data_IF_129277277778
#
_entry.id   IF_129277277778
#
_cell.length_a   1.000
_cell.length_b   1.000
_cell.length_c   1.000
_cell.angle_alpha   90.00
_cell.angle_beta   90.00
_cell.angle_gamma   90.00
#
_symmetry.space_group_name_H-M   'P 1'
#
loop_
_entity.id
_entity.type
_entity.pdbx_description
1 polymer ?
#
# COMPACT_ATOMS: atom_id res chain seq x y z
N UNK A 1 3.24 -27.51 1.74
CA UNK A 1 2.42 -27.03 2.22
C UNK A 1 2.72 -25.13 1.94
N UNK A 2 1.96 -24.70 1.17
CA UNK A 2 2.01 -23.01 1.95
C UNK A 2 2.19 -22.39 2.96
N UNK A 3 3.55 -21.53 3.02
CA UNK A 3 3.54 -21.04 4.66
C UNK A 3 2.56 -19.70 4.07
N UNK A 4 2.12 -19.15 3.68
CA UNK A 4 0.86 -18.34 3.43
C UNK A 4 -0.31 -18.66 3.69
N UNK A 5 -1.37 -18.01 4.35
CA UNK A 5 -2.45 -18.12 5.00
C UNK A 5 -3.27 -17.14 4.93
N UNK A 6 -4.47 -16.92 3.59
CA UNK A 6 -5.65 -15.82 3.72
C UNK A 6 -5.82 -15.96 5.27
N UNK A 7 -6.05 -14.76 5.98
CA UNK A 7 -7.07 -14.53 6.54
C UNK A 7 -8.19 -13.66 6.85
N UNK A 8 -8.08 -13.07 5.63
CA UNK A 8 -9.53 -12.36 5.39
C UNK A 8 -9.50 -12.29 3.72
N UNK A 9 -10.46 -12.14 3.71
CA UNK A 9 -10.65 -11.50 2.04
C UNK A 9 -12.06 -10.36 1.94
N UNK A 10 -11.80 -9.44 0.75
CA UNK A 10 -12.88 -8.48 0.50
C UNK A 10 -12.78 -8.49 -1.36
N UNK A 11 -14.05 -7.70 -1.37
CA UNK A 11 -13.94 -7.16 -2.92
C UNK A 11 -13.95 -5.48 -2.62
N UNK A 12 -13.01 -4.81 -3.35
CA UNK A 12 -12.85 -3.46 -3.54
C UNK A 12 -12.28 -3.13 -4.83
N UNK A 13 -12.19 -1.69 -5.07
CA UNK A 13 -11.50 -1.12 -5.83
C UNK A 13 -10.01 -0.32 -5.10
N UNK A 14 -8.80 -0.78 -5.63
CA UNK A 14 -7.66 -0.35 -5.28
C UNK A 14 -7.30 0.96 -5.75
N UNK A 15 -6.74 1.78 -4.82
CA UNK A 15 -6.68 2.72 -5.24
C UNK A 15 -5.00 3.71 -4.54
N UNK A 16 -4.88 4.11 -5.41
CA UNK A 16 -3.17 4.82 -4.88
C UNK A 16 -3.19 6.37 -5.37
N UNK A 17 -3.08 7.21 -4.05
CA UNK A 17 -2.89 8.54 -4.06
C UNK A 17 -2.01 8.91 -4.67
N UNK A 18 -2.19 10.09 -5.74
CA UNK A 18 -0.84 10.66 -6.08
C UNK A 18 -0.49 11.95 -5.35
N UNK A 19 0.28 12.33 -4.90
CA UNK A 19 0.78 13.34 -4.01
C UNK A 19 0.86 14.67 -5.29
N UNK A 20 1.15 14.77 -6.05
CA UNK A 20 1.40 15.62 -7.16
C UNK A 20 0.10 16.31 -7.04
N UNK A 21 -0.98 15.30 -7.66
CA UNK A 21 -2.32 16.28 -8.36
C UNK A 21 -2.76 15.93 -7.42
N UNK A 22 -2.88 15.39 -6.12
CA UNK A 22 -3.80 15.63 -4.87
C UNK A 22 -4.80 15.20 -5.06
N UNK A 23 -4.71 13.69 -5.76
CA UNK A 23 -5.36 12.54 -6.53
C UNK A 23 -5.99 11.63 -6.13
N UNK A 24 -6.85 10.39 -5.85
CA UNK A 24 -7.14 8.92 -5.87
C UNK A 24 -6.83 8.86 -7.07
N UNK A 25 -6.36 7.57 -7.83
CA UNK A 25 -6.15 7.28 -9.26
C UNK A 25 -6.18 5.55 -8.92
N UNK A 26 -6.72 5.15 -9.84
CA UNK A 26 -7.06 3.92 -9.82
C UNK A 26 -6.13 2.72 -10.09
N UNK A 27 -5.61 1.66 -8.85
CA UNK A 27 -4.09 0.81 -9.46
C UNK A 27 -4.49 0.58 -10.07
N UNK A 28 -3.29 0.27 -10.87
CA UNK A 28 -3.32 -0.94 -12.17
C UNK A 28 -3.49 -0.53 -13.90
N UNK A 29 -3.61 -1.39 -14.99
CA UNK A 29 -3.78 -0.60 -15.78
C UNK A 29 -5.08 -0.30 -16.38
N UNK A 30 -6.51 -0.62 -15.28
CA UNK A 30 -7.76 -0.42 -15.25
C UNK A 30 -8.41 0.06 -13.72
N UNK A 31 -9.48 0.76 -14.23
CA UNK A 31 -10.65 0.55 -13.19
C UNK A 31 -11.19 -0.51 -12.60
N UNK A 32 -12.22 -0.92 -11.78
CA UNK A 32 -12.69 -1.60 -10.97
C UNK A 32 -12.44 -2.77 -10.11
N UNK A 33 -12.83 -3.55 -9.93
CA UNK A 33 -12.92 -4.60 -8.65
C UNK A 33 -11.88 -5.49 -8.31
N UNK A 34 -11.35 -5.49 -7.21
CA UNK A 34 -10.23 -6.12 -7.27
C UNK A 34 -10.73 -7.78 -5.91
N UNK A 35 -10.00 -8.98 -6.07
CA UNK A 35 -10.14 -10.03 -4.65
C UNK A 35 -8.95 -9.69 -4.18
N UNK A 36 -9.31 -8.85 -2.62
CA UNK A 36 -8.27 -8.44 -1.63
C UNK A 36 -7.91 -9.33 -0.67
N UNK A 37 -7.25 -9.65 -0.73
CA UNK A 37 -6.33 -10.67 0.67
C UNK A 37 -5.61 -10.23 1.61
N UNK A 38 -5.48 -10.18 3.14
CA UNK A 38 -4.59 -10.66 3.61
C UNK A 38 -3.89 -11.80 4.62
N UNK A 39 -2.76 -12.00 3.80
CA UNK A 39 -1.98 -12.91 3.93
C UNK A 39 -1.01 -12.80 4.97
N UNK A 40 -1.17 -14.14 5.71
CA UNK A 40 -0.11 -14.30 7.07
C UNK A 40 0.93 -15.32 6.62
N UNK A 41 2.04 -14.93 6.70
CA UNK A 41 3.23 -16.10 6.82
C UNK A 41 3.59 -16.78 7.76
N UNK A 42 2.86 -17.99 8.04
CA UNK A 42 2.75 -18.27 9.43
C UNK A 42 4.27 -18.53 10.25
N UNK A 43 5.05 -19.13 9.19
CA UNK A 43 6.74 -19.34 9.83
C UNK A 43 7.31 -17.99 10.63
N UNK A 44 7.06 -17.33 9.50
CA UNK A 44 7.92 -16.09 9.70
C UNK A 44 7.01 -14.80 10.50
N UNK A 45 5.87 -15.07 10.92
CA UNK A 45 4.63 -14.15 11.34
C UNK A 45 4.62 -13.20 10.92
N UNK A 46 4.69 -12.65 9.54
CA UNK A 46 4.68 -11.55 8.70
C UNK A 46 3.43 -11.47 7.87
N UNK A 47 2.84 -10.26 7.99
CA UNK A 47 1.71 -10.03 7.22
C UNK A 47 1.86 -9.23 5.76
N UNK A 48 0.67 -9.56 4.76
CA UNK A 48 0.65 -8.35 3.48
C UNK A 48 -0.60 -8.77 3.15
N UNK A 49 -1.10 -7.51 2.41
CA UNK A 49 -1.81 -7.41 1.67
C UNK A 49 -1.46 -7.51 0.21
N UNK A 50 -2.43 -8.11 -0.52
CA UNK A 50 -2.25 -8.88 -2.25
C UNK A 50 -3.98 -8.33 -2.52
N UNK A 51 -3.95 -7.57 -3.96
CA UNK A 51 -4.83 -7.47 -4.18
C UNK A 51 -4.52 -7.89 -6.08
N UNK A 52 -5.99 -8.73 -6.60
CA UNK A 52 -5.90 -8.75 -8.36
C UNK A 52 -7.07 -8.46 -8.56
N UNK A 53 -6.89 -7.78 -9.76
CA UNK A 53 -7.99 -7.47 -10.58
C UNK A 53 -9.28 -9.11 -10.61
N UNK A 54 -10.04 -8.46 -10.72
CA UNK A 54 -11.33 -9.46 -10.92
C UNK A 54 -11.50 -10.52 -12.47
N UNK A 55 -11.24 -9.33 -13.37
CA UNK A 55 -11.51 -9.76 -14.92
C UNK A 55 -10.11 -10.31 -15.53
N UNK A 56 -8.44 -10.00 -15.43
CA UNK A 56 -7.26 -10.48 -15.74
C UNK A 56 -6.57 -11.02 -14.79
N UNK A 57 -6.18 -10.86 -13.44
CA UNK A 57 -6.14 -11.29 -12.14
C UNK A 57 -4.62 -10.48 -12.15
N UNK A 58 -4.71 -9.20 -12.66
CA UNK A 58 -3.20 -8.49 -12.58
C UNK A 58 -2.99 -7.94 -10.73
N UNK A 59 -2.05 -8.37 -10.80
CA UNK A 59 -1.62 -7.48 -9.22
C UNK A 59 -1.62 -6.46 -9.18
N UNK A 60 -2.54 -5.74 -8.06
CA UNK A 60 -2.76 -4.29 -7.94
C UNK A 60 -2.01 -3.85 -6.83
N UNK A 61 -2.15 -4.70 -5.53
CA UNK A 61 -1.73 -4.24 -4.70
C UNK A 61 -0.50 -5.65 -4.07
N UNK A 62 0.45 -5.57 -3.90
CA UNK A 62 1.53 -6.05 -2.83
C UNK A 62 2.11 -5.63 -1.93
N UNK A 63 1.68 -5.13 -0.86
CA UNK A 63 1.78 -3.96 0.36
C UNK A 63 2.18 -5.20 1.75
N UNK A 64 3.44 -4.88 2.31
CA UNK A 64 4.03 -5.75 3.78
C UNK A 64 3.04 -4.74 4.47
N UNK A 65 2.75 -5.52 5.83
CA UNK A 65 1.98 -4.53 7.11
C UNK A 65 3.29 -4.74 7.78
N UNK A 66 3.50 -3.54 8.52
CA UNK A 66 4.30 -3.37 9.09
C UNK A 66 3.72 -2.89 10.60
N UNK A 67 4.60 -3.67 11.49
CA UNK A 67 4.08 -3.03 13.04
C UNK A 67 3.50 -1.33 12.96
N UNK A 68 3.88 -1.06 12.45
CA UNK A 68 3.98 0.79 12.80
C UNK A 68 3.33 1.34 11.64
N UNK A 69 2.34 0.15 10.86
CA UNK A 69 1.61 0.85 9.99
C UNK A 69 0.20 1.19 10.97
N UNK A 70 -0.35 2.65 9.90
CA UNK A 70 -1.26 3.33 10.74
C UNK A 70 -2.58 3.23 9.35
N UNK A 71 -3.38 2.22 9.99
CA UNK A 71 -4.36 1.84 9.43
C UNK A 71 -5.99 3.17 9.49
N UNK A 72 -6.35 3.38 9.01
CA UNK A 72 -7.15 4.72 8.50
C UNK A 72 -8.75 4.23 8.03
N UNK A 73 -9.92 4.12 8.72
CA UNK A 73 -11.07 4.25 8.15
C UNK A 73 -11.76 5.44 7.98
N UNK A 74 -11.80 5.71 6.71
CA UNK A 74 -11.78 7.04 6.29
C UNK A 74 -13.40 7.61 6.40
N UNK A 75 -13.95 6.42 5.84
CA UNK A 75 -15.36 6.03 5.82
C UNK A 75 -15.68 4.99 5.99
N UNK A 76 -16.67 4.34 6.41
CA UNK A 76 -17.83 2.60 6.18
C UNK A 76 -17.35 2.07 5.07
N UNK A 77 -16.95 2.60 4.12
CA UNK A 77 -16.44 1.64 2.68
C UNK A 77 -15.20 1.83 1.94
N UNK A 78 -14.29 2.48 2.82
CA UNK A 78 -13.29 3.40 2.34
C UNK A 78 -11.96 3.67 3.03
N UNK A 79 -11.23 2.53 3.02
CA UNK A 79 -10.11 2.67 4.11
C UNK A 79 -8.75 2.78 3.52
N UNK A 80 -7.99 2.98 4.50
CA UNK A 80 -6.16 3.96 3.76
C UNK A 80 -5.56 3.26 4.54
N UNK A 81 -3.78 3.35 4.24
CA UNK A 81 -2.91 3.41 4.70
C UNK A 81 -1.63 4.12 4.13
N UNK A 82 -0.58 4.29 4.92
CA UNK A 82 0.56 4.37 3.90
C UNK A 82 1.67 3.06 3.88
N UNK A 83 2.41 3.33 3.32
CA UNK A 83 3.77 2.21 3.27
C UNK A 83 4.77 4.24 2.50
N UNK A 84 6.24 3.54 2.95
CA UNK A 84 7.22 3.89 2.90
C UNK A 84 7.35 5.19 1.19
N UNK A 85 6.22 4.68 0.64
CA UNK A 85 6.47 5.04 -1.03
C UNK A 85 5.05 5.41 -1.78
N UNK A 86 4.09 5.06 -0.90
CA UNK A 86 2.36 4.88 -1.76
C UNK A 86 1.13 5.40 -0.51
N UNK A 87 0.34 5.75 -0.38
CA UNK A 87 -0.87 5.14 -0.23
C UNK A 87 -1.81 4.40 -0.69
N UNK A 88 -2.51 4.07 -0.05
CA UNK A 88 -3.01 3.07 -0.36
C UNK A 88 -4.76 3.45 -0.14
N UNK A 89 -5.45 2.97 -0.78
CA UNK A 89 -6.79 3.21 -0.43
C UNK A 89 -7.49 1.78 -0.90
N UNK A 90 -8.82 1.59 -0.44
CA UNK A 90 -9.69 0.51 -0.80
C UNK A 90 -11.28 0.61 -1.03
N UNK A 91 -11.52 1.28 -2.22
CA UNK A 91 -13.17 1.43 -1.76
C UNK A 91 -13.74 -0.19 -1.89
N UNK A 92 -14.47 -0.46 -0.71
CA UNK A 92 -14.80 -1.66 -0.67
C UNK A 92 -16.39 -2.05 -1.04
N UNK A 93 -16.40 -3.22 -1.60
CA UNK A 93 -18.08 -3.25 -2.08
C UNK A 93 -19.07 -3.24 -1.59
N UNK A 94 -19.01 -3.60 -0.13
CA UNK A 94 -19.86 -3.64 0.96
C UNK A 94 -19.13 -2.86 2.20
N UNK A 95 -20.08 -2.73 3.16
CA UNK A 95 -19.66 -2.45 4.43
C UNK A 95 -18.90 -4.05 5.50
N UNK A 96 -19.66 -4.91 5.05
CA UNK A 96 -19.57 -5.97 5.54
C UNK A 96 -18.59 -6.39 5.37
N UNK A 97 -17.75 -6.46 4.04
CA UNK A 97 -16.25 -6.74 3.48
C UNK A 97 -15.59 -5.58 3.78
N UNK A 98 -15.94 -4.09 4.15
CA UNK A 98 -14.94 -3.37 5.32
C UNK A 98 -14.64 -3.44 6.37
N UNK A 99 -15.51 -4.03 7.30
CA UNK A 99 -15.49 -4.33 8.31
C UNK A 99 -14.61 -5.97 8.58
N UNK A 100 -14.95 -6.92 7.93
CA UNK A 100 -14.05 -8.19 7.83
C UNK A 100 -12.88 -7.70 7.71
N UNK A 101 -12.52 -6.86 6.92
CA UNK A 101 -11.25 -6.47 6.68
C UNK A 101 -10.63 -5.95 7.31
N UNK A 102 -10.82 -4.52 8.09
CA UNK A 102 -10.57 -3.92 8.70
C UNK A 102 -10.15 -4.54 10.13
N UNK A 103 -11.45 -5.98 10.67
CA UNK A 103 -10.54 -6.32 11.85
C UNK A 103 -9.00 -7.60 11.40
N UNK A 104 -8.97 -7.93 10.34
CA UNK A 104 -8.16 -8.69 9.74
C UNK A 104 -6.63 -7.71 9.93
N UNK A 105 -7.04 -6.40 9.22
CA UNK A 105 -6.04 -5.05 9.42
C UNK A 105 -5.09 -5.15 10.58
N UNK A 106 -6.19 -4.65 11.91
CA UNK A 106 -6.03 -4.38 13.23
C UNK A 106 -5.34 -5.44 14.22
N UNK A 107 -6.05 -6.68 13.96
CA UNK A 107 -5.64 -8.01 14.03
C UNK A 107 -3.65 -8.08 14.06
N UNK A 108 -3.57 -8.01 12.64
CA UNK A 108 -2.13 -8.41 11.72
C UNK A 108 -1.33 -6.99 12.69
N UNK A 109 -1.46 -5.94 12.54
CA UNK A 109 -1.04 -4.95 13.35
C UNK A 109 -0.85 -5.59 14.63
N UNK A 110 -1.71 -5.37 15.69
CA UNK A 110 -1.36 -6.35 17.03
C UNK A 110 -0.86 -7.19 16.89
N UNK A 111 -0.59 -8.71 16.62
CA UNK A 111 0.40 -9.16 16.22
C UNK A 111 1.45 -9.15 16.00
N UNK A 112 1.79 -7.97 15.21
CA UNK A 112 3.29 -7.93 14.52
C UNK A 112 4.11 -6.35 15.93
N UNK A 113 3.00 -6.05 16.54
CA UNK A 113 3.19 -5.06 17.98
C UNK A 113 3.77 -5.87 19.20
N UNK A 114 2.78 -7.09 18.98
CA UNK A 114 3.22 -8.27 20.18
C UNK A 114 4.45 -8.96 19.93
N UNK A 115 4.93 -9.41 18.83
CA UNK A 115 6.24 -9.61 18.84
C UNK A 115 7.76 -9.18 19.18
N UNK A 116 8.31 -9.70 20.29
CA UNK A 116 9.31 -9.06 20.90
C UNK A 116 10.24 -8.98 19.42
N UNK A 117 10.99 -7.25 18.88
CA UNK A 117 11.75 -7.90 18.04
C UNK A 117 12.91 -8.94 18.31
N UNK A 118 12.95 -10.18 17.73
CA UNK A 118 13.92 -10.74 17.12
C UNK A 118 15.16 -10.39 17.94
N UNK A 119 16.26 -10.07 18.65
CA UNK A 119 16.96 -9.49 18.81
C UNK A 119 18.02 -9.62 17.40
N UNK A 120 17.94 -8.75 16.93
CA UNK A 120 19.45 -8.67 16.07
C UNK A 120 20.58 -8.62 16.83
N UNK A 121 21.06 -9.86 16.83
CA UNK A 121 22.30 -10.34 17.80
C UNK A 121 23.02 -9.34 17.31
N UNK A 122 23.54 -8.04 17.95
CA UNK A 122 24.32 -7.33 17.15
C UNK A 122 26.01 -8.15 17.18
N UNK A 123 26.20 -8.06 15.82
CA UNK A 123 27.19 -9.11 15.28
C UNK A 123 28.12 -8.49 16.09
N UNK A 124 29.11 -8.92 17.10
CA UNK A 124 30.25 -8.43 18.10
C UNK A 124 31.26 -7.65 17.33
N UNK A 125 31.44 -6.54 17.14
CA UNK A 125 32.59 -6.14 16.39
C UNK A 125 34.01 -6.66 16.36
N UNK A 126 34.20 -6.58 15.14
CA UNK A 126 35.67 -7.14 14.93
C UNK A 126 36.89 -6.18 15.97
N UNK A 127 37.56 -7.40 16.66
CA UNK A 127 38.95 -6.79 17.61
C UNK A 127 39.51 -6.10 16.91
N UNK A 128 39.39 -4.50 17.53
CA UNK A 128 40.66 -4.22 17.08
C UNK A 128 42.44 -4.21 17.40
N UNK A 129 43.18 -4.46 16.37
CA UNK A 129 44.45 -4.83 16.87
C UNK A 129 45.45 -3.28 16.62
N UNK A 130 46.05 -3.05 17.91
CA UNK A 130 47.19 -2.30 17.91
C UNK A 130 48.20 -2.42 16.71
N UNK A 131 47.73 -1.30 16.27
CA UNK A 131 49.18 -1.51 15.21
C UNK A 131 50.63 -1.09 15.52
N UNK A 132 51.31 -2.03 15.39
CA UNK A 132 52.77 -1.42 16.04
C UNK A 132 54.02 -0.78 14.82
N UNK A 133 54.54 0.57 15.29
CA UNK A 133 55.27 1.32 14.42
C UNK A 133 56.40 0.22 14.02
N UNK A 134 56.44 -0.09 12.45
CA UNK A 134 57.79 -0.43 11.86
C UNK A 134 57.46 -0.29 10.58
N UNK A 135 58.78 0.66 9.87
CA UNK A 135 58.89 0.77 8.55
C UNK A 135 59.64 -0.34 7.94
N UNK A 136 58.56 -0.67 6.80
CA UNK A 136 58.98 -1.43 5.51
C UNK A 136 58.64 -0.31 3.99
N UNK A 137 60.01 -0.10 3.28
CA UNK A 137 60.04 0.64 2.03
C UNK A 137 59.37 -0.16 1.02
N UNK A 138 59.42 0.56 0.26
CA UNK A 138 58.39 0.48 -1.37
C UNK A 138 59.03 -0.85 -1.89
N UNK A 139 57.80 -2.09 -2.24
CA UNK A 139 57.28 -2.04 -3.66
C UNK A 139 56.65 -3.48 -4.09
N UNK A 140 55.31 -2.88 -4.42
CA UNK A 140 54.18 -3.33 -4.96
C UNK A 140 53.30 -2.43 -4.78
N UNK A 141 52.30 -1.94 -5.95
CA UNK A 141 51.29 -0.90 -6.08
C UNK A 141 49.63 -1.74 -6.36
N UNK A 142 49.45 -2.09 -4.99
CA UNK A 142 47.78 -1.87 -4.14
C UNK A 142 47.50 -0.87 -3.29
N UNK A 143 46.89 0.23 -3.87
CA UNK A 143 46.18 1.14 -3.28
C UNK A 143 44.80 0.87 -3.19
N UNK A 144 44.19 0.80 -1.89
CA UNK A 144 42.79 0.75 -1.72
C UNK A 144 42.01 2.07 -1.47
N UNK A 145 41.37 1.83 -2.91
CA UNK A 145 40.42 3.20 -2.59
C UNK A 145 39.93 3.61 -1.56
N UNK A 146 40.08 4.89 -1.18
CA UNK A 146 39.59 5.76 0.45
C UNK A 146 38.38 6.23 -0.23
N UNK A 147 37.14 5.77 -0.05
CA UNK A 147 35.88 6.62 -0.38
C UNK A 147 35.96 8.34 0.47
N UNK A 148 36.31 9.17 -0.73
CA UNK A 148 36.24 10.57 -0.39
C UNK A 148 34.57 10.74 0.70
N UNK A 149 34.84 11.16 2.11
CA UNK A 149 33.87 11.46 2.86
C UNK A 149 33.71 12.85 2.16
N UNK A 150 32.02 13.34 1.91
CA UNK A 150 31.00 14.39 1.55
C UNK A 150 31.29 15.03 3.27
N UNK A 151 31.50 16.07 3.20
CA UNK A 151 31.73 17.31 4.31
C UNK A 151 29.82 17.11 4.14
N UNK A 152 29.10 17.24 5.97
CA UNK A 152 27.72 17.12 6.29
C UNK A 152 27.40 18.16 5.37
N UNK A 153 26.31 18.09 5.00
CA UNK A 153 25.12 19.44 4.75
C UNK A 153 24.60 19.93 5.51
N UNK A 154 24.94 21.21 5.75
CA UNK A 154 24.13 22.09 6.96
C UNK A 154 22.69 22.12 6.49
N UNK A 155 21.71 21.81 7.24
CA UNK A 155 20.10 21.93 6.95
C UNK A 155 19.50 23.01 7.93
N UNK A 156 19.21 24.10 7.38
CA UNK A 156 18.59 25.00 7.98
C UNK A 156 17.41 24.30 8.62
N UNK A 157 17.03 24.87 10.01
CA UNK A 157 16.09 25.18 10.50
C UNK A 157 14.68 25.96 10.73
N UNK A 158 13.62 25.77 9.55
CA UNK A 158 12.90 26.71 9.56
C UNK A 158 11.82 26.00 8.42
N UNK A 159 10.57 25.85 9.50
CA UNK A 159 9.28 25.79 9.14
C UNK A 159 7.95 24.97 9.63
N UNK A 160 7.63 25.46 9.99
CA UNK A 160 5.82 24.69 10.70
C UNK A 160 5.02 24.51 9.64
N UNK A 161 4.86 23.32 9.64
CA UNK A 161 3.69 22.83 8.83
C UNK A 161 2.30 22.94 9.11
N UNK A 162 1.10 23.30 8.83
CA UNK A 162 0.03 23.31 9.21
C UNK A 162 -0.55 22.11 9.15
N UNK A 163 -1.44 21.49 10.20
CA UNK A 163 -2.05 20.64 10.29
C UNK A 163 -3.43 20.69 9.27
N UNK A 164 -3.13 19.57 8.22
CA UNK A 164 -4.25 19.64 7.17
C UNK A 164 -5.42 18.51 8.23
N UNK A 165 -6.19 19.40 8.73
CA UNK A 165 -7.46 18.57 9.08
C UNK A 165 -8.45 19.10 8.04
N UNK A 166 -8.45 17.09 7.33
CA UNK A 166 -9.61 16.47 6.15
C UNK A 166 -10.63 17.05 6.51
N UNK A 167 -11.33 17.67 5.70
CA UNK A 167 -12.71 18.24 5.85
C UNK A 167 -13.79 16.79 5.56
N UNK A 168 -14.77 16.48 5.84
CA UNK A 168 -15.62 15.25 5.03
C UNK A 168 -16.26 15.81 3.91
N UNK A 169 -16.28 17.22 3.72
CA UNK A 169 -16.72 17.57 2.23
C UNK A 169 -16.08 17.18 1.04
N UNK A 170 -14.73 17.03 1.12
CA UNK A 170 -13.88 16.44 -0.22
C UNK A 170 -14.40 14.75 -0.33
N UNK A 171 -14.59 13.74 0.77
CA UNK A 171 -14.93 12.86 0.36
C UNK A 171 -16.43 12.44 -0.34
N UNK A 172 -17.67 13.75 -0.27
CA UNK A 172 -18.58 13.43 -0.72
C UNK A 172 -18.52 13.30 -2.11
N UNK A 173 -17.93 13.75 -2.74
CA UNK A 173 -17.82 14.08 -4.40
C UNK A 173 -17.13 12.93 -5.00
N UNK A 174 -16.02 11.80 -4.52
CA UNK A 174 -15.97 10.46 -4.75
C UNK A 174 -17.06 9.95 -4.62
N UNK A 175 -18.49 9.59 -4.16
CA UNK A 175 -19.23 8.59 -4.16
C UNK A 175 -20.23 8.09 -5.13
N UNK A 176 -20.19 9.58 -5.80
CA UNK A 176 -21.43 10.11 -7.08
C UNK A 176 -21.34 9.47 -8.17
N UNK A 177 -19.93 9.09 -8.47
CA UNK A 177 -19.65 8.63 -10.16
C UNK A 177 -19.85 7.64 -10.69
N UNK A 178 -20.36 6.31 -10.02
CA UNK A 178 -21.07 4.95 -9.95
C UNK A 178 -21.86 4.75 -10.11
N UNK A 179 -22.86 5.35 -10.77
CA UNK A 179 -24.11 5.36 -11.36
C UNK A 179 -24.78 6.01 -12.84
N UNK A 180 -24.37 5.12 -14.02
CA UNK A 180 -24.25 5.52 -15.23
C UNK A 180 -24.52 4.51 -16.27
N UNK A 181 -25.44 3.38 -15.45
CA UNK A 181 -25.63 2.51 -16.88
C UNK A 181 -26.45 3.07 -17.79
N UNK A 182 -26.12 3.05 -18.65
CA UNK A 182 -26.46 3.87 -20.06
C UNK A 182 -27.72 2.25 -20.95
N UNK A 183 -28.74 2.49 -20.18
CA UNK A 183 -30.00 1.98 -20.86
C UNK A 183 -30.79 2.34 -22.29
N UNK A 184 -29.84 2.27 -23.22
CA UNK A 184 -30.33 1.78 -24.61
C UNK A 184 -31.64 1.12 -25.07
N UNK A 185 -32.86 1.75 -25.24
CA UNK A 185 -34.02 0.95 -25.30
C UNK A 185 -33.87 1.27 -27.18
N UNK A 186 -33.61 0.51 -27.91
CA UNK A 186 -34.36 0.98 -28.89
C UNK A 186 -35.26 0.14 -29.35
N UNK A 187 -36.79 1.17 -29.26
CA UNK A 187 -37.80 1.13 -29.81
C UNK A 187 -38.18 1.10 -31.27
N UNK A 188 -37.97 0.39 -32.35
CA UNK A 188 -38.74 0.28 -33.64
C UNK A 188 -40.05 0.73 -33.65
N UNK A 189 -39.67 1.40 -34.71
CA UNK A 189 -40.72 1.86 -35.50
C UNK A 189 -41.83 0.90 -36.14
N UNK A 190 -42.96 0.19 -36.02
CA UNK A 190 -43.55 -0.29 -37.38
C UNK A 190 -45.15 -0.10 -37.37
N UNK A 191 -45.37 0.71 -38.39
CA UNK A 191 -46.83 1.11 -38.73
C UNK A 191 -47.20 -0.16 -38.93
N UNK A 192 -49.14 -0.02 -38.33
CA UNK A 192 -50.33 -1.21 -38.72
C UNK A 192 -50.78 -0.17 -40.02
N UNK A 193 -51.23 -1.29 -40.50
CA UNK A 193 -52.11 -0.38 -41.85
C UNK A 193 -53.69 -0.37 -41.72
N UNK A 194 -54.28 0.44 -41.89
CA UNK A 194 -55.27 0.62 -42.23
C UNK A 194 -56.50 -0.18 -42.86
N UNK A 195 -57.62 -0.87 -42.08
CA UNK A 195 -58.24 -1.28 -42.57
C UNK A 195 -60.08 -1.04 -41.90
N UNK A 196 -60.69 -0.62 -42.77
CA UNK A 196 -62.52 -0.83 -43.27
C UNK A 196 -63.24 -1.37 -41.92
N UNK A 197 -63.90 0.09 -41.82
CA UNK A 197 -65.28 0.02 -42.09
C UNK A 197 -65.75 1.03 -42.18
#
# INVERSE_FOLDING_TARGET
MSSEKSIASARASVMIYDDVNKKWMPSGSSSGLSKVHVFQHQVNNTFRVVGRKLQNQEVVINCVILKSLKYNQATATFHQWRDNKQVYGLNFSSKEDADAFAGAMLFAVEVLASTPRANIQQFPSPPVYPQTNGQYEEDMGYRPIIPLQQPPVIIPTNQTQPNLVYSEHNLNHMIHTNNNNTVNNNSSHSQLPSSAR
#
